data_IF_010601878999
#
_entry.id   IF_010601878999
#
_cell.length_a   1.000
_cell.length_b   1.000
_cell.length_c   1.000
_cell.angle_alpha   90.00
_cell.angle_beta   90.00
_cell.angle_gamma   90.00
#
_symmetry.space_group_name_H-M   'P 1'
#
loop_
_entity.id
_entity.type
_entity.pdbx_description
1 polymer ?
#
# COMPACT_ATOMS: atom_id res chain seq x y z
N UNK A 1 -20.67 15.91 10.15
CA UNK A 1 -19.33 14.87 9.96
C UNK A 1 -18.10 15.77 9.21
N UNK A 2 -17.30 15.73 9.92
CA UNK A 2 -15.91 16.86 9.74
C UNK A 2 -15.12 15.95 8.29
N UNK A 3 -14.30 17.14 7.85
CA UNK A 3 -13.56 16.49 6.46
C UNK A 3 -12.40 15.62 7.09
N UNK A 4 -11.53 15.79 8.16
CA UNK A 4 -11.04 14.27 8.20
C UNK A 4 -11.84 13.46 8.59
N UNK A 5 -12.62 13.35 9.12
CA UNK A 5 -13.39 11.66 9.06
C UNK A 5 -13.70 11.05 7.69
N UNK A 6 -14.09 12.08 6.94
CA UNK A 6 -14.29 11.96 5.60
C UNK A 6 -13.47 10.95 4.81
N UNK A 7 -12.48 12.07 4.79
CA UNK A 7 -10.94 11.75 4.35
C UNK A 7 -10.76 10.52 4.88
N UNK A 8 -10.31 9.82 6.12
CA UNK A 8 -10.24 8.71 6.92
C UNK A 8 -11.28 7.66 5.77
N UNK A 9 -12.47 8.14 5.89
CA UNK A 9 -13.48 6.65 4.93
C UNK A 9 -13.05 6.79 3.51
N UNK A 10 -12.11 7.87 2.94
CA UNK A 10 -11.68 7.17 1.59
C UNK A 10 -10.91 6.04 1.81
N UNK A 11 -9.61 6.22 3.01
CA UNK A 11 -8.81 5.89 3.09
C UNK A 11 -9.43 4.80 3.75
N UNK A 12 -10.42 4.14 4.03
CA UNK A 12 -10.64 2.48 4.25
C UNK A 12 -11.78 1.98 3.91
N UNK A 13 -12.60 2.69 2.59
CA UNK A 13 -13.83 2.13 2.21
C UNK A 13 -13.50 2.21 0.63
N UNK A 14 -11.88 3.03 0.10
CA UNK A 14 -11.95 3.09 -1.28
C UNK A 14 -12.84 3.58 -2.44
N UNK A 15 -12.91 3.48 -3.69
CA UNK A 15 -13.55 3.70 -4.85
C UNK A 15 -15.14 4.42 -4.38
N UNK A 16 -15.58 2.93 -3.31
CA UNK A 16 -16.88 3.06 -3.40
C UNK A 16 -17.55 4.36 -2.84
N UNK A 17 -16.99 5.48 -1.37
CA UNK A 17 -17.03 6.66 -1.02
C UNK A 17 -16.72 7.32 -2.15
N UNK A 18 -16.30 6.96 -2.75
CA UNK A 18 -16.21 8.49 -4.00
C UNK A 18 -16.89 8.70 -4.94
N UNK A 19 -18.35 7.44 -4.93
CA UNK A 19 -19.38 7.24 -5.11
C UNK A 19 -20.24 8.61 -4.23
N UNK A 20 -19.89 8.61 -3.24
CA UNK A 20 -20.90 9.19 -2.64
C UNK A 20 -20.30 10.92 -2.22
N UNK A 21 -19.13 11.46 -2.44
CA UNK A 21 -18.73 12.85 -2.94
C UNK A 21 -19.41 13.56 -3.82
N UNK A 22 -20.13 14.42 -3.74
CA UNK A 22 -20.72 15.40 -4.79
C UNK A 22 -19.50 16.03 -5.28
N UNK A 23 -19.89 16.81 -6.19
CA UNK A 23 -19.22 17.90 -7.13
C UNK A 23 -18.66 19.24 -6.24
N UNK A 24 -19.21 19.45 -5.06
CA UNK A 24 -18.92 20.61 -4.29
C UNK A 24 -17.08 21.07 -4.18
N UNK A 25 -16.90 22.38 -3.79
CA UNK A 25 -15.26 22.57 -3.99
C UNK A 25 -14.60 21.93 -2.75
N UNK A 26 -15.22 21.76 -1.85
CA UNK A 26 -14.87 21.69 -0.36
C UNK A 26 -14.29 19.87 -0.50
N UNK A 27 -15.26 19.21 -1.31
CA UNK A 27 -14.85 17.90 -1.48
C UNK A 27 -14.00 17.64 -2.54
N UNK A 28 -13.85 18.41 -3.89
CA UNK A 28 -13.12 18.10 -4.72
C UNK A 28 -11.47 18.85 -4.22
N UNK A 29 -11.22 19.85 -3.11
CA UNK A 29 -10.37 20.52 -2.87
C UNK A 29 -9.90 19.11 -1.53
N UNK A 30 -10.69 18.39 -1.03
CA UNK A 30 -10.19 17.56 0.24
C UNK A 30 -9.91 16.18 -0.58
N UNK A 31 -9.83 16.01 -2.00
CA UNK A 31 -9.49 14.71 -2.66
C UNK A 31 -8.07 14.99 -3.60
N UNK A 32 -8.42 15.95 -3.36
CA UNK A 32 -7.28 16.69 -4.36
C UNK A 32 -6.13 16.93 -3.29
N UNK A 33 -6.41 17.16 -2.11
CA UNK A 33 -5.12 17.42 -0.94
C UNK A 33 -5.05 15.52 -0.50
N UNK A 34 -5.34 14.95 -0.29
CA UNK A 34 -5.54 13.81 -0.30
C UNK A 34 -4.26 12.94 -1.35
N UNK A 35 -4.43 13.25 -3.09
CA UNK A 35 -3.63 12.67 -4.03
C UNK A 35 -2.57 13.74 -3.97
N UNK A 36 -2.06 14.27 -2.84
CA UNK A 36 -0.93 15.36 -2.79
C UNK A 36 -1.02 16.66 -4.08
N UNK A 37 -2.18 16.92 -4.77
CA UNK A 37 -2.64 17.89 -5.52
C UNK A 37 -2.83 18.96 -5.04
N UNK A 38 -2.53 20.57 -5.63
CA UNK A 38 -3.03 21.44 -5.52
C UNK A 38 -4.21 21.56 -6.10
N UNK A 39 -5.70 21.83 -5.76
CA UNK A 39 -6.55 22.41 -6.58
C UNK A 39 -7.16 24.10 -6.20
N UNK A 40 -7.51 24.55 -7.65
CA UNK A 40 -7.58 26.05 -7.69
C UNK A 40 -8.89 25.96 -8.93
N UNK A 41 -9.70 26.90 -8.27
CA UNK A 41 -11.08 27.45 -9.47
C UNK A 41 -10.69 29.09 -9.43
N UNK A 42 -10.89 29.09 -10.43
CA UNK A 42 -10.63 30.86 -11.13
C UNK A 42 -12.07 30.83 -12.06
N UNK A 43 -13.43 31.53 -11.46
CA UNK A 43 -14.07 31.84 -12.54
C UNK A 43 -15.09 30.39 -12.80
N UNK A 44 -15.10 30.06 -13.84
CA UNK A 44 -15.78 28.95 -14.31
C UNK A 44 -14.61 27.20 -14.57
N UNK A 45 -13.68 27.91 -14.06
CA UNK A 45 -12.58 27.03 -14.64
C UNK A 45 -12.02 26.11 -13.36
N UNK A 46 -11.19 24.70 -13.65
CA UNK A 46 -10.96 24.08 -12.16
C UNK A 46 -9.45 23.93 -12.91
N UNK A 47 -8.39 23.66 -11.85
CA UNK A 47 -7.44 23.70 -12.14
C UNK A 47 -6.45 22.54 -11.16
N UNK A 48 -5.91 21.21 -11.36
CA UNK A 48 -5.16 20.67 -10.56
C UNK A 48 -3.85 20.95 -10.89
N UNK A 49 -2.60 21.07 -9.89
CA UNK A 49 -1.37 21.49 -9.69
C UNK A 49 -0.60 20.02 -9.05
N UNK A 50 0.79 19.57 -9.19
CA UNK A 50 1.19 19.03 -8.61
C UNK A 50 2.98 19.80 -8.56
N UNK A 51 3.48 19.96 -7.14
CA UNK A 51 4.42 20.59 -7.56
C UNK A 51 4.50 21.57 -8.63
N UNK A 52 3.95 22.81 -8.09
CA UNK A 52 3.38 23.81 -8.89
C UNK A 52 3.08 23.69 -10.27
N UNK A 53 3.34 22.74 -10.84
CA UNK A 53 3.19 22.22 -12.28
C UNK A 53 1.52 22.18 -12.92
N UNK A 54 1.27 22.42 -13.63
CA UNK A 54 -0.58 22.38 -14.08
C UNK A 54 -0.78 21.10 -14.98
N UNK A 55 -0.85 20.30 -14.18
CA UNK A 55 -1.63 18.54 -14.41
C UNK A 55 -2.97 18.46 -15.45
N UNK A 56 -3.93 19.39 -14.60
CA UNK A 56 -5.11 19.39 -15.66
C UNK A 56 -6.14 19.87 -15.42
N UNK A 57 -6.67 20.74 -16.61
CA UNK A 57 -7.68 21.53 -16.22
C UNK A 57 -8.96 21.48 -17.32
N UNK A 58 -10.30 21.84 -16.30
CA UNK A 58 -11.29 21.36 -16.40
C UNK A 58 -12.38 22.54 -16.60
N UNK A 59 -13.73 22.53 -16.98
CA UNK A 59 -14.69 23.50 -17.16
C UNK A 59 -15.52 23.64 -16.36
N UNK A 60 -15.66 22.11 -15.32
CA UNK A 60 -16.79 21.63 -14.96
C UNK A 60 -16.19 21.09 -13.86
N UNK A 61 -17.33 20.91 -12.87
CA UNK A 61 -16.79 20.23 -11.50
C UNK A 61 -16.44 18.35 -11.89
N UNK A 62 -17.65 18.10 -12.59
CA UNK A 62 -17.78 16.69 -13.04
C UNK A 62 -16.69 15.93 -13.72
N UNK A 63 -16.11 16.67 -14.69
CA UNK A 63 -14.60 16.41 -15.13
C UNK A 63 -13.81 15.85 -13.90
N UNK A 64 -13.37 17.16 -13.16
CA UNK A 64 -12.48 17.14 -12.30
C UNK A 64 -12.53 16.34 -10.99
N UNK A 65 -13.90 15.86 -10.90
CA UNK A 65 -14.01 14.71 -9.99
C UNK A 65 -13.81 13.43 -10.97
N UNK A 66 -13.86 13.15 -12.47
CA UNK A 66 -13.73 12.10 -12.92
C UNK A 66 -12.40 11.60 -13.17
N UNK A 67 -11.32 12.86 -13.33
CA UNK A 67 -10.03 12.82 -13.23
C UNK A 67 -9.47 12.55 -11.99
N UNK A 68 -9.36 13.39 -10.74
CA UNK A 68 -9.41 12.57 -9.48
C UNK A 68 -9.81 11.55 -8.69
N UNK A 69 -10.81 10.87 -9.46
CA UNK A 69 -11.48 9.33 -9.29
C UNK A 69 -10.40 8.26 -9.95
N UNK A 70 -10.19 8.70 -11.37
CA UNK A 70 -8.80 7.78 -11.96
C UNK A 70 -7.75 7.92 -11.70
N UNK A 71 -7.21 9.02 -10.79
CA UNK A 71 -5.40 9.32 -10.61
C UNK A 71 -5.57 8.17 -8.89
N UNK A 72 -6.87 8.23 -8.33
CA UNK A 72 -7.33 7.45 -6.94
C UNK A 72 -6.67 5.86 -7.06
N UNK A 73 -7.63 5.53 -8.21
CA UNK A 73 -7.78 4.31 -8.79
C UNK A 73 -6.31 3.96 -9.16
N UNK A 74 -5.48 4.51 -10.00
CA UNK A 74 -3.97 4.22 -10.23
C UNK A 74 -3.32 4.19 -9.35
N UNK A 75 -3.32 5.01 -8.36
CA UNK A 75 -2.99 4.89 -6.92
C UNK A 75 -2.84 3.49 -5.62
N UNK A 76 -4.17 3.01 -5.50
CA UNK A 76 -4.56 1.64 -5.32
C UNK A 76 -4.24 0.69 -6.17
N UNK A 77 -4.32 0.57 -7.31
CA UNK A 77 -3.68 -0.46 -7.83
C UNK A 77 -2.16 -0.62 -8.14
N UNK A 78 -1.65 0.63 -7.89
CA UNK A 78 -0.08 0.68 -7.31
C UNK A 78 -0.02 0.36 -6.11
N UNK A 79 -0.35 0.25 -4.96
CA UNK A 79 -0.47 -0.25 -3.97
C UNK A 79 -0.23 -1.73 -3.94
N UNK A 80 -1.59 -2.50 -3.79
CA UNK A 80 -1.83 -2.92 -4.41
C UNK A 80 -0.74 -4.00 -4.89
N UNK A 81 -0.19 -4.03 -6.23
CA UNK A 81 0.70 -4.30 -6.29
C UNK A 81 2.19 -4.55 -5.93
N UNK A 82 2.20 -3.33 -4.96
CA UNK A 82 3.30 -3.12 -3.61
C UNK A 82 3.27 -4.33 -2.63
N UNK A 83 1.94 -4.37 -2.55
CA UNK A 83 2.05 -5.59 -1.20
C UNK A 83 2.11 -6.94 -1.95
N UNK A 84 1.14 -7.05 -2.72
CA UNK A 84 1.73 -8.49 -3.49
C UNK A 84 3.41 -8.59 -3.67
N UNK A 85 3.75 -7.76 -4.38
CA UNK A 85 5.44 -7.79 -4.21
C UNK A 85 6.10 -8.28 -2.73
N UNK A 86 5.58 -7.71 -1.52
CA UNK A 86 5.80 -7.89 -0.49
C UNK A 86 5.69 -9.07 0.17
N UNK A 87 4.41 -9.57 -0.36
CA UNK A 87 4.09 -10.73 0.19
C UNK A 87 4.50 -12.76 -0.48
N UNK A 88 4.95 -11.84 -2.00
CA UNK A 88 5.72 -12.60 -2.98
C UNK A 88 7.28 -13.07 -2.11
N UNK A 89 7.77 -12.01 -1.72
CA UNK A 89 9.25 -11.71 -1.28
C UNK A 89 8.85 -12.41 0.10
N UNK A 90 8.57 -12.14 1.24
CA UNK A 90 7.97 -13.12 2.25
C UNK A 90 8.38 -14.62 2.14
N UNK A 91 7.08 -14.91 1.20
CA UNK A 91 7.19 -16.55 0.63
C UNK A 91 8.31 -17.18 0.15
N UNK A 92 9.05 -16.38 -0.74
CA UNK A 92 10.10 -16.66 -1.49
C UNK A 92 11.34 -16.91 -0.24
N UNK A 93 11.62 -15.90 0.54
CA UNK A 93 12.34 -16.18 2.00
C UNK A 93 11.77 -16.75 2.86
N UNK A 94 10.67 -16.87 3.13
CA UNK A 94 10.24 -18.32 3.82
C UNK A 94 11.04 -19.87 2.99
N UNK A 95 10.44 -20.24 1.92
CA UNK A 95 10.95 -21.29 1.26
C UNK A 95 12.29 -21.50 1.19
N UNK A 96 13.17 -20.46 0.76
CA UNK A 96 14.95 -20.58 0.85
C UNK A 96 15.09 -21.10 2.51
N UNK A 97 14.67 -20.10 3.79
CA UNK A 97 14.68 -20.91 4.63
C UNK A 97 14.15 -22.20 5.24
N UNK A 98 13.43 -22.86 4.29
CA UNK A 98 12.73 -24.62 4.60
C UNK A 98 13.76 -25.43 3.74
N UNK A 99 13.73 -24.79 2.66
CA UNK A 99 15.05 -25.90 2.00
C UNK A 99 16.09 -25.86 2.35
N UNK A 100 17.12 -24.83 2.81
CA UNK A 100 18.23 -24.72 3.49
C UNK A 100 18.03 -25.67 4.70
N UNK A 101 16.92 -26.06 5.72
CA UNK A 101 16.79 -26.02 6.79
C UNK A 101 17.03 -28.15 6.17
N UNK A 102 15.88 -28.23 5.01
CA UNK A 102 16.43 -29.75 4.48
C UNK A 102 17.20 -30.07 3.82
N UNK A 103 17.96 -29.52 3.82
CA UNK A 103 19.55 -29.74 3.57
C UNK A 103 20.45 -30.27 4.42
N UNK A 104 20.08 -29.79 5.51
CA UNK A 104 21.14 -29.79 6.83
C UNK A 104 19.95 -30.72 7.40
N UNK A 105 19.10 -31.10 7.65
CA UNK A 105 18.39 -32.44 7.69
C UNK A 105 19.25 -33.92 7.20
N UNK A 106 18.90 -33.38 5.56
CA UNK A 106 19.60 -34.88 4.67
C UNK A 106 20.96 -34.81 5.20
N UNK A 107 21.71 -33.67 5.37
CA UNK A 107 23.38 -33.58 5.79
C UNK A 107 23.27 -34.61 6.78
N UNK A 108 22.83 -34.73 7.85
CA UNK A 108 22.77 -34.85 9.21
C UNK A 108 22.08 -36.49 9.36
N UNK A 109 21.10 -37.24 8.16
CA UNK A 109 20.75 -38.26 7.80
C UNK A 109 21.94 -38.80 7.44
N UNK A 110 22.78 -38.39 6.44
CA UNK A 110 24.03 -38.67 5.76
C UNK A 110 24.98 -38.81 7.15
N UNK A 111 25.29 -38.79 8.14
CA UNK A 111 26.39 -38.94 8.97
C UNK A 111 27.17 -37.64 9.34
N UNK A 112 26.94 -36.31 8.48
CA UNK A 112 27.63 -35.16 8.64
C UNK A 112 27.94 -34.67 9.79
N UNK A 113 26.87 -34.70 10.57
CA UNK A 113 26.70 -33.88 11.53
C UNK A 113 26.02 -34.60 12.78
N UNK A 114 26.13 -34.53 14.44
CA UNK A 114 25.53 -35.34 15.63
C UNK A 114 24.37 -34.84 15.59
N UNK A 115 23.31 -35.78 16.19
CA UNK A 115 21.71 -35.12 16.23
C UNK A 115 22.10 -33.86 17.56
N UNK A 116 22.64 -34.02 18.45
CA UNK A 116 22.91 -32.80 19.18
C UNK A 116 23.56 -31.38 18.75
N UNK A 117 23.99 -31.25 17.65
CA UNK A 117 24.27 -30.39 16.62
C UNK A 117 23.16 -29.76 16.03
N UNK A 118 22.24 -30.63 15.73
CA UNK A 118 21.37 -30.62 14.96
C UNK A 118 20.28 -29.58 15.49
N UNK A 119 19.74 -30.42 16.72
CA UNK A 119 18.82 -29.62 17.80
C UNK A 119 19.44 -28.34 18.23
N UNK A 120 20.70 -28.16 18.49
CA UNK A 120 20.83 -26.83 18.87
C UNK A 120 21.16 -25.66 17.54
N UNK A 121 21.38 -26.26 16.48
CA UNK A 121 21.50 -24.96 15.78
C UNK A 121 19.63 -25.12 15.25
N UNK A 122 18.44 -26.27 15.54
CA UNK A 122 17.29 -25.24 15.09
C UNK A 122 17.00 -24.69 16.21
N UNK A 123 17.18 -25.35 17.44
CA UNK A 123 16.62 -24.44 18.75
C UNK A 123 17.28 -22.87 18.52
N UNK A 124 18.09 -22.75 17.90
CA UNK A 124 18.98 -21.19 17.92
C UNK A 124 18.77 -20.22 16.84
N UNK A 125 17.54 -21.39 15.81
CA UNK A 125 16.90 -20.86 14.35
C UNK A 125 15.41 -20.37 14.95
N UNK A 126 14.57 -21.32 15.83
CA UNK A 126 13.48 -20.70 16.15
C UNK A 126 13.36 -19.91 17.33
N UNK A 127 14.11 -19.71 18.24
CA UNK A 127 14.17 -18.90 19.18
C UNK A 127 14.04 -17.08 19.26
N UNK A 128 14.41 -17.14 18.08
CA UNK A 128 14.77 -15.39 17.82
C UNK A 128 12.55 -14.75 17.29
N UNK A 129 11.77 -15.38 18.25
CA UNK A 129 10.51 -14.52 18.40
C UNK A 129 11.06 -13.89 19.55
N UNK A 130 11.02 -12.75 19.60
CA UNK A 130 11.34 -11.23 20.74
C UNK A 130 10.41 -11.77 21.70
N UNK A 131 10.39 -12.10 23.12
CA UNK A 131 9.82 -12.03 24.11
C UNK A 131 9.42 -10.52 23.94
N UNK A 132 7.71 -10.02 23.84
CA UNK A 132 7.69 -9.07 24.17
C UNK A 132 7.35 -8.26 25.23
N UNK A 133 7.98 -6.52 25.55
CA UNK A 133 8.56 -5.85 26.75
C UNK A 133 7.13 -5.59 27.61
#
# INVERSE_FOLDING_TARGET
MNLAQRIKQIDLIGLNSLNKFKTSYVELNALACYLDLDFFQNKNDFYLFKRKSLIYKAKSPKQIKEFLKSLLKQKLDLKAKKEAKKADFLRAKALKKEKHTREIIRANQGGLFSSEMLVSYLAKRGGREKAPL
#
